data_IF_595471400679
#
_entry.id   IF_595471400679
#
_cell.length_a   1.000
_cell.length_b   1.000
_cell.length_c   1.000
_cell.angle_alpha   90.00
_cell.angle_beta   90.00
_cell.angle_gamma   90.00
#
_symmetry.space_group_name_H-M   'P 1'
#
loop_
_entity.id
_entity.type
_entity.pdbx_description
1 polymer ?
#
# COMPACT_ATOMS: atom_id res chain seq x y z
N UNK A 1 1.78 -27.00 -3.15
CA UNK A 1 1.32 -25.35 -2.84
C UNK A 1 2.69 -25.94 -1.32
N UNK A 2 4.03 -25.08 -1.82
CA UNK A 2 5.21 -25.54 -1.58
C UNK A 2 4.85 -24.68 0.01
N UNK A 3 5.44 -24.95 1.60
CA UNK A 3 4.72 -24.16 2.80
C UNK A 3 6.55 -23.12 2.25
N UNK A 4 7.19 -23.22 2.26
CA UNK A 4 8.16 -22.07 1.39
C UNK A 4 7.68 -20.69 1.28
N UNK A 5 6.70 -21.13 0.11
CA UNK A 5 6.30 -19.77 -0.39
C UNK A 5 5.07 -19.06 1.04
N UNK A 6 3.79 -20.20 1.27
CA UNK A 6 3.15 -19.75 2.19
C UNK A 6 3.72 -18.54 3.52
N UNK A 7 4.92 -19.10 3.71
CA UNK A 7 6.01 -18.63 4.71
C UNK A 7 6.00 -17.13 4.34
N UNK A 8 6.70 -16.88 2.92
CA UNK A 8 7.39 -15.93 2.55
C UNK A 8 5.77 -14.80 2.29
N UNK A 9 4.63 -15.41 2.17
CA UNK A 9 3.39 -14.66 1.98
C UNK A 9 3.16 -13.86 3.39
N UNK A 10 2.54 -14.48 4.31
CA UNK A 10 2.52 -13.84 5.68
C UNK A 10 3.96 -13.39 5.91
N UNK A 11 5.12 -13.28 5.72
CA UNK A 11 6.19 -12.47 6.11
C UNK A 11 5.83 -11.11 5.25
N UNK A 12 5.52 -10.69 4.06
CA UNK A 12 5.27 -9.71 3.19
C UNK A 12 3.79 -8.87 3.34
N UNK A 13 2.80 -9.67 4.24
CA UNK A 13 1.91 -8.87 4.81
C UNK A 13 2.14 -8.08 5.88
N UNK A 14 2.90 -8.73 6.88
CA UNK A 14 3.02 -8.62 8.33
C UNK A 14 4.41 -7.04 7.86
N UNK A 15 5.34 -7.19 7.07
CA UNK A 15 5.94 -6.03 6.66
C UNK A 15 5.13 -4.83 6.30
N UNK A 16 3.64 -5.22 5.61
CA UNK A 16 3.29 -3.99 5.40
C UNK A 16 2.15 -3.59 6.51
N UNK A 17 1.66 -4.68 7.33
CA UNK A 17 1.02 -4.17 8.53
C UNK A 17 1.62 -3.26 9.85
N UNK A 18 3.22 -3.82 9.79
CA UNK A 18 4.00 -3.17 10.37
C UNK A 18 4.52 -1.66 10.26
N UNK A 19 4.63 -1.49 8.84
CA UNK A 19 4.79 0.00 8.19
C UNK A 19 3.57 0.80 8.39
N UNK A 20 2.52 -0.04 8.07
CA UNK A 20 1.23 0.78 8.42
C UNK A 20 0.99 1.01 9.83
N UNK A 21 0.92 0.26 10.85
CA UNK A 21 0.98 0.75 12.24
C UNK A 21 1.50 1.63 12.81
N UNK A 22 3.32 1.49 12.24
CA UNK A 22 3.93 3.14 12.56
C UNK A 22 3.40 4.26 11.78
N UNK A 23 3.19 4.36 10.62
CA UNK A 23 2.75 5.71 9.98
C UNK A 23 1.38 5.98 10.45
N UNK A 24 0.92 5.02 11.47
CA UNK A 24 -1.10 5.28 11.63
C UNK A 24 -0.82 5.35 12.93
N UNK A 25 0.19 5.80 14.15
CA UNK A 25 0.63 5.71 15.44
C UNK A 25 0.01 4.43 16.61
N UNK A 26 -0.09 3.63 15.84
CA UNK A 26 -0.99 2.01 16.29
C UNK A 26 0.26 1.03 16.57
N UNK A 27 -0.09 -0.32 17.39
CA UNK A 27 0.93 -1.18 17.19
C UNK A 27 0.08 -2.44 16.57
N UNK A 28 0.99 -3.27 15.84
CA UNK A 28 0.32 -3.95 15.12
C UNK A 28 -0.38 -5.04 15.87
N UNK A 29 -0.18 -5.68 17.34
CA UNK A 29 -1.23 -6.43 17.63
C UNK A 29 -2.56 -5.58 17.99
N UNK A 30 -2.34 -4.30 18.23
CA UNK A 30 -3.97 -4.00 18.07
C UNK A 30 -4.79 -3.74 16.57
N UNK A 31 -3.86 -3.61 15.69
CA UNK A 31 -4.58 -4.06 14.12
C UNK A 31 -4.95 -5.68 14.30
N UNK A 32 -3.67 -6.45 14.74
CA UNK A 32 -4.57 -8.08 14.73
C UNK A 32 -5.43 -8.40 15.47
N UNK A 33 -5.57 -7.96 16.62
CA UNK A 33 -6.63 -7.30 18.15
C UNK A 33 -7.86 -7.83 17.28
N UNK A 34 -9.12 -8.07 18.26
CA UNK A 34 -10.74 -7.85 17.91
C UNK A 34 -10.83 -6.08 17.80
N UNK A 35 -9.97 -5.25 18.74
CA UNK A 35 -10.39 -4.03 18.79
C UNK A 35 -10.72 -2.98 17.72
N UNK A 36 -12.01 -2.33 18.00
CA UNK A 36 -12.79 -1.34 16.99
C UNK A 36 -12.53 -0.12 17.35
N UNK A 37 -11.64 0.51 17.93
CA UNK A 37 -12.02 1.54 17.71
C UNK A 37 -11.12 2.34 16.54
N UNK A 38 -11.60 3.47 16.53
CA UNK A 38 -12.07 4.69 15.16
C UNK A 38 -10.06 4.02 14.33
N UNK A 39 -9.29 4.35 15.12
CA UNK A 39 -7.69 4.66 14.74
C UNK A 39 -7.02 3.29 14.32
N UNK A 40 -7.25 2.04 15.24
CA UNK A 40 -6.82 0.65 14.71
C UNK A 40 -7.94 0.44 13.52
N UNK A 41 -9.60 0.45 13.57
CA UNK A 41 -10.39 0.15 13.14
C UNK A 41 -9.76 0.58 10.95
N UNK A 42 -9.13 2.03 11.46
CA UNK A 42 -8.41 2.96 9.88
C UNK A 42 -7.21 2.28 9.64
N UNK A 43 -6.61 2.12 10.20
CA UNK A 43 -5.08 1.69 9.93
C UNK A 43 -5.25 0.02 9.43
N UNK A 44 -6.15 -0.96 9.97
CA UNK A 44 -6.28 -2.03 9.62
C UNK A 44 -6.77 -2.05 8.41
N UNK A 45 -8.09 -0.98 7.67
CA UNK A 45 -8.43 -1.13 6.66
C UNK A 45 -7.32 -0.40 5.50
N UNK A 46 -6.08 0.43 6.02
CA UNK A 46 -5.38 0.78 5.00
C UNK A 46 -4.20 0.39 4.80
N UNK A 47 -3.94 -0.94 5.89
CA UNK A 47 -2.98 -1.86 5.64
C UNK A 47 -3.73 -3.22 4.61
N UNK A 48 -5.14 -3.49 4.99
CA UNK A 48 -6.00 -4.17 4.02
C UNK A 48 -5.95 -3.85 2.24
N UNK A 49 -6.18 -2.34 2.56
CA UNK A 49 -6.19 -1.55 0.64
C UNK A 49 -4.70 -1.76 0.64
N UNK A 50 -3.44 -1.90 1.05
CA UNK A 50 -2.26 -1.97 0.76
C UNK A 50 -2.06 -3.30 0.28
N UNK A 51 -2.09 -4.28 1.04
CA UNK A 51 -1.94 -6.15 0.61
C UNK A 51 -2.56 -6.22 0.05
N UNK A 52 -4.12 -5.45 -0.25
CA UNK A 52 -4.85 -5.94 -1.70
C UNK A 52 -3.97 -5.71 -3.10
N UNK A 53 -3.68 -3.78 -3.12
CA UNK A 53 -2.93 -3.80 -4.47
C UNK A 53 -1.57 -3.62 -4.41
N UNK A 54 -0.63 -3.94 -3.46
CA UNK A 54 0.85 -4.17 -3.56
C UNK A 54 1.04 -5.51 -3.67
N UNK A 55 0.41 -6.33 -3.09
CA UNK A 55 0.28 -7.82 -2.95
C UNK A 55 -0.30 -8.82 -3.52
N UNK A 56 -1.53 -8.18 -4.14
CA UNK A 56 -2.44 -9.06 -5.10
C UNK A 56 -3.37 -10.10 -4.22
N UNK A 57 -3.30 -9.77 -3.09
CA UNK A 57 -3.77 -10.72 -1.90
C UNK A 57 -5.70 -10.52 -2.33
N UNK A 58 -6.20 -11.48 -1.87
CA UNK A 58 -7.59 -11.95 -1.97
C UNK A 58 -8.08 -11.14 -0.50
N UNK A 59 -9.32 -10.29 -0.38
CA UNK A 59 -10.41 -10.18 1.04
C UNK A 59 -10.30 -11.21 1.92
N UNK A 60 -10.13 -12.95 1.24
CA UNK A 60 -10.58 -13.78 2.31
C UNK A 60 -8.74 -14.22 2.81
N UNK A 61 -8.22 -14.01 2.03
CA UNK A 61 -6.70 -14.51 2.28
C UNK A 61 -6.46 -13.11 3.43
N UNK A 62 -6.22 -11.75 3.14
CA UNK A 62 -6.42 -10.37 3.69
C UNK A 62 -7.26 -10.93 5.30
N UNK A 63 -8.57 -11.31 5.43
CA UNK A 63 -9.15 -11.63 6.06
C UNK A 63 -8.43 -12.51 7.16
N UNK A 64 -8.15 -13.65 6.78
CA UNK A 64 -7.27 -15.01 7.74
C UNK A 64 -6.18 -14.29 8.15
N UNK A 65 -5.51 -13.43 7.62
CA UNK A 65 -4.18 -12.58 8.26
C UNK A 65 -4.37 -11.70 9.22
N UNK A 66 -5.91 -11.23 9.43
CA UNK A 66 -6.23 -10.12 10.36
C UNK A 66 -7.30 -10.87 11.64
N UNK A 67 -7.42 -12.09 11.16
CA UNK A 67 -8.85 -12.84 12.40
C UNK A 67 -10.03 -12.33 11.31
N UNK A 68 -10.05 -11.68 10.41
CA UNK A 68 -11.44 -11.03 10.48
C UNK A 68 -12.46 -11.21 9.14
N UNK A 69 -13.47 -11.20 9.25
CA UNK A 69 -14.47 -11.21 8.29
C UNK A 69 -14.26 -10.49 7.39
N UNK A 70 -14.04 -11.84 5.83
CA UNK A 70 -13.54 -11.43 4.34
C UNK A 70 -14.34 -9.54 4.38
N UNK A 71 -15.77 -9.85 4.29
CA UNK A 71 -16.58 -8.95 3.65
C UNK A 71 -16.67 -7.77 4.74
N UNK A 72 -16.28 -7.61 5.85
CA UNK A 72 -15.24 -6.66 6.54
C UNK A 72 -14.01 -5.98 6.13
N UNK A 73 -13.26 -6.51 5.30
CA UNK A 73 -12.13 -5.99 4.83
C UNK A 73 -12.30 -5.47 3.36
N UNK A 74 -13.54 -6.18 2.77
CA UNK A 74 -13.54 -5.81 1.28
C UNK A 74 -14.47 -4.16 1.53
N UNK A 75 -15.05 -4.65 2.37
CA UNK A 75 -15.90 -2.86 2.97
C UNK A 75 -14.66 -1.76 3.32
N UNK A 76 -13.44 -2.35 4.07
CA UNK A 76 -12.04 -1.48 4.60
C UNK A 76 -11.64 -0.94 3.20
N UNK A 77 -11.37 -1.60 2.64
CA UNK A 77 -10.53 -1.21 1.62
C UNK A 77 -11.40 -0.45 0.47
N UNK A 78 -12.45 -1.12 0.56
CA UNK A 78 -13.72 0.24 -0.70
C UNK A 78 -13.83 1.78 0.28
N UNK A 79 -13.68 1.73 1.37
CA UNK A 79 -13.88 2.98 2.55
C UNK A 79 -12.41 3.49 1.91
N UNK A 80 -11.19 3.37 1.81
CA UNK A 80 -9.98 3.67 1.77
C UNK A 80 -9.58 3.94 0.36
N UNK A 81 -9.97 3.32 -0.44
CA UNK A 81 -10.02 3.63 -1.92
C UNK A 81 -10.67 5.29 -2.16
N UNK A 82 -12.03 5.31 -1.59
CA UNK A 82 -13.14 6.11 -1.29
C UNK A 82 -12.33 7.39 -0.99
N UNK A 83 -11.61 6.91 0.78
CA UNK A 83 -10.93 8.12 1.41
C UNK A 83 -9.64 8.67 0.77
N UNK A 84 -8.77 7.93 -0.31
CA UNK A 84 -7.67 8.33 -1.14
C UNK A 84 -8.17 9.60 -1.87
N UNK A 85 -9.09 9.66 -2.65
CA UNK A 85 -9.89 11.01 -3.58
C UNK A 85 -10.26 11.55 -3.13
N UNK A 86 -10.55 11.90 -0.96
CA UNK A 86 -11.35 12.84 -0.51
C UNK A 86 -11.02 12.89 0.62
N UNK A 87 -9.68 12.45 0.90
CA UNK A 87 -8.78 12.97 1.89
C UNK A 87 -7.46 13.03 2.20
N UNK A 88 -7.10 13.94 1.73
CA UNK A 88 -5.40 14.35 1.65
C UNK A 88 -4.74 13.80 2.64
N UNK A 89 -4.85 13.30 3.82
CA UNK A 89 -4.07 13.08 4.98
C UNK A 89 -3.96 11.30 4.57
N UNK A 90 -4.83 10.96 4.36
CA UNK A 90 -5.34 9.45 4.40
C UNK A 90 -3.79 9.24 2.61
N UNK A 91 -4.46 10.12 1.77
CA UNK A 91 -3.54 10.12 0.80
C UNK A 91 -1.95 10.34 0.74
N UNK A 92 -1.32 10.92 1.72
CA UNK A 92 -0.07 11.06 2.15
C UNK A 92 0.15 10.01 3.27
N UNK A 93 -0.37 9.40 4.04
CA UNK A 93 0.10 8.01 4.62
C UNK A 93 -0.19 7.04 3.58
N UNK A 94 -0.60 6.78 2.64
CA UNK A 94 -0.29 5.44 1.73
C UNK A 94 0.44 5.68 0.53
N UNK A 95 0.64 6.74 0.04
CA UNK A 95 1.74 7.52 -0.60
C UNK A 95 3.51 7.45 0.30
N UNK A 96 3.66 7.74 1.75
CA UNK A 96 4.82 7.64 2.27
C UNK A 96 4.87 5.83 2.68
N UNK A 97 4.21 4.94 3.30
CA UNK A 97 4.03 4.00 3.22
C UNK A 97 4.30 3.03 1.71
N UNK A 98 3.91 3.78 0.84
CA UNK A 98 4.64 2.90 -0.42
C UNK A 98 5.23 3.32 -1.10
N UNK A 99 6.23 4.92 -0.57
CA UNK A 99 7.19 4.57 -0.85
C UNK A 99 8.33 4.21 -0.11
N UNK A 100 7.81 4.05 0.76
CA UNK A 100 8.85 3.24 2.05
C UNK A 100 9.53 1.71 1.46
N UNK A 101 8.56 1.29 0.83
CA UNK A 101 8.71 -0.25 0.25
C UNK A 101 9.45 -0.47 -0.98
N UNK A 102 9.05 0.73 -1.96
CA UNK A 102 9.83 1.50 -3.13
C UNK A 102 11.70 1.01 -3.06
N UNK A 103 11.90 1.76 -2.28
CA UNK A 103 13.50 1.25 -1.49
C UNK A 103 13.86 -0.43 -1.44
N UNK A 104 12.83 -0.65 -0.11
CA UNK A 104 13.03 -2.04 -0.44
C UNK A 104 12.83 -3.25 -1.37
N UNK A 105 11.96 -3.23 -2.25
CA UNK A 105 11.67 -3.71 -3.35
C UNK A 105 12.65 -3.53 -3.94
N UNK A 106 13.53 -2.64 -4.19
CA UNK A 106 14.95 -2.73 -5.28
C UNK A 106 16.11 -3.43 -4.96
N UNK A 107 16.16 -3.82 -3.51
CA UNK A 107 17.08 -4.60 -2.90
C UNK A 107 16.58 -6.22 -3.19
N UNK A 108 15.51 -6.39 -3.45
CA UNK A 108 15.11 -7.97 -3.65
C UNK A 108 14.94 -7.75 -5.02
N UNK A 109 14.28 -6.93 -5.60
CA UNK A 109 14.77 -7.15 -7.20
C UNK A 109 16.24 -6.98 -7.70
N UNK A 110 17.32 -6.98 -7.01
CA UNK A 110 18.34 -7.41 -7.64
C UNK A 110 18.47 -8.79 -7.32
N UNK A 111 18.03 -9.14 -6.54
CA UNK A 111 17.77 -10.62 -6.46
C UNK A 111 16.63 -11.21 -7.37
N UNK A 112 16.04 -10.76 -7.74
CA UNK A 112 14.87 -11.42 -8.60
C UNK A 112 15.03 -11.83 -10.16
N UNK A 113 14.23 -12.47 -10.74
CA UNK A 113 14.35 -12.98 -11.96
C UNK A 113 13.92 -11.94 -13.29
N UNK A 114 14.81 -12.14 -14.44
CA UNK A 114 14.66 -11.56 -15.22
C UNK A 114 13.33 -10.36 -15.86
N UNK A 115 12.14 -11.47 -15.24
CA UNK A 115 10.65 -10.82 -15.85
C UNK A 115 10.11 -10.07 -14.87
N UNK A 116 10.42 -10.15 -13.49
CA UNK A 116 10.27 -9.74 -12.33
C UNK A 116 10.98 -7.94 -12.09
N UNK A 117 12.26 -7.92 -12.67
CA UNK A 117 13.04 -6.64 -13.04
C UNK A 117 12.65 -6.26 -14.12
N UNK A 118 11.66 -6.47 -15.15
CA UNK A 118 11.37 -6.40 -15.95
C UNK A 118 10.16 -5.58 -16.10
N UNK A 119 9.36 -6.10 -15.33
CA UNK A 119 8.07 -5.60 -14.91
C UNK A 119 8.21 -4.46 -13.92
N UNK A 120 9.45 -4.73 -12.79
CA UNK A 120 9.40 -3.23 -12.16
C UNK A 120 10.01 -1.86 -12.91
N UNK A 121 10.97 -2.54 -13.59
CA UNK A 121 11.49 -1.43 -14.88
C UNK A 121 10.63 -0.54 -15.68
N UNK A 122 8.98 -1.01 -15.67
CA UNK A 122 8.56 -0.36 -16.84
C UNK A 122 7.35 -0.02 -16.00
N UNK A 123 6.87 -0.36 -14.30
CA UNK A 123 6.60 0.34 -13.57
C UNK A 123 6.80 1.64 -13.42
N UNK A 124 8.21 1.56 -12.89
CA UNK A 124 8.79 2.94 -12.60
C UNK A 124 9.14 3.89 -14.19
N UNK A 125 8.81 3.33 -14.76
CA UNK A 125 9.57 4.21 -15.89
C UNK A 125 7.83 4.76 -16.59
N UNK A 126 6.94 4.20 -16.01
CA UNK A 126 5.40 4.44 -16.26
C UNK A 126 4.77 5.90 -14.96
N UNK A 127 5.75 5.63 -13.82
CA UNK A 127 5.64 6.45 -12.84
C UNK A 127 5.96 7.57 -12.67
N UNK A 128 7.10 7.41 -13.19
CA UNK A 128 8.17 8.69 -14.20
C UNK A 128 7.56 9.81 -15.18
N UNK A 129 7.53 8.81 -15.95
CA UNK A 129 6.31 9.72 -16.92
C UNK A 129 5.15 10.58 -16.73
N UNK A 130 4.31 9.50 -15.49
CA UNK A 130 3.49 10.41 -14.94
C UNK A 130 3.65 11.83 -14.02
N UNK A 131 4.97 11.61 -13.95
CA UNK A 131 5.94 12.82 -12.66
C UNK A 131 6.63 13.78 -13.78
N UNK A 132 6.38 13.43 -14.89
CA UNK A 132 7.12 14.54 -15.52
C UNK A 132 5.65 15.43 -16.50
N UNK A 133 5.16 14.54 -16.92
CA UNK A 133 3.53 14.87 -17.36
C UNK A 133 3.38 16.13 -16.21
N UNK A 134 3.00 15.92 -14.89
CA UNK A 134 2.88 16.61 -14.14
C UNK A 134 3.18 18.16 -13.95
N UNK A 135 4.77 17.50 -13.71
CA UNK A 135 5.38 18.93 -13.73
C UNK A 135 5.54 20.05 -14.91
N UNK A 136 5.35 19.00 -15.97
CA UNK A 136 5.25 20.41 -16.99
C UNK A 136 3.47 20.64 -17.30
N UNK A 137 2.85 20.19 -16.76
CA UNK A 137 1.47 21.17 -16.58
C UNK A 137 1.39 21.94 -15.62
N UNK A 138 2.03 21.96 -13.84
CA UNK A 138 2.33 22.80 -13.38
C UNK A 138 3.03 23.89 -13.96
N UNK A 139 4.36 23.57 -14.89
CA UNK A 139 4.82 24.59 -15.49
C UNK A 139 4.16 25.68 -16.44
N UNK A 140 3.56 24.89 -16.88
CA UNK A 140 2.74 25.75 -18.23
C UNK A 140 1.40 27.11 -17.50
N UNK A 141 1.12 26.16 -16.39
CA UNK A 141 -0.17 26.67 -15.39
C UNK A 141 0.68 28.21 -14.79
N UNK A 142 1.93 27.77 -14.16
CA UNK A 142 3.10 28.86 -13.74
C UNK A 142 3.17 29.98 -14.73
N UNK A 143 3.43 29.49 -15.77
CA UNK A 143 3.83 30.42 -16.34
C UNK A 143 2.50 31.67 -17.15
N UNK A 144 1.34 31.00 -17.19
CA UNK A 144 -0.14 32.06 -17.29
C UNK A 144 -0.23 32.71 -16.18
N UNK A 145 0.11 32.71 -15.08
CA UNK A 145 0.48 33.50 -13.72
C UNK A 145 1.11 34.32 -13.81
N UNK A 146 1.72 35.15 -14.79
CA UNK A 146 2.35 36.04 -15.04
C UNK A 146 1.62 37.35 -15.31
N UNK A 147 1.67 38.52 -14.52
CA UNK A 147 1.10 39.40 -15.07
C UNK A 147 1.51 40.31 -16.04
#
# INVERSE_FOLDING_TARGET
MNAIAANQFESRMLQVAERTAEACGVTVEAMMSEARNRETSQARHIAAYLIYRRLGKSSSQIGRFFGRDHTSILHGIRKTEHALRTQPDVAKVVQGINADFALEDFEVLREAGRADRERLIWRLEKLADGIERTLQQLREELCDETP
#
